data_IF_842193524464
#
_entry.id   IF_842193524464
#
_cell.length_a   1.000
_cell.length_b   1.000
_cell.length_c   1.000
_cell.angle_alpha   90.00
_cell.angle_beta   90.00
_cell.angle_gamma   90.00
#
_symmetry.space_group_name_H-M   'P 1'
#
loop_
_entity.id
_entity.type
_entity.pdbx_description
1 polymer ?
#
# COMPACT_ATOMS: atom_id res chain seq x y z
N UNK A 1 15.44 -12.87 -7.63
CA UNK A 1 14.71 -11.98 -8.58
C UNK A 1 13.72 -12.85 -8.97
N UNK A 2 12.12 -12.88 -8.94
CA UNK A 2 11.18 -13.46 -9.48
C UNK A 2 10.57 -12.53 -10.81
N UNK A 3 11.61 -12.81 -11.72
CA UNK A 3 10.59 -11.34 -12.75
C UNK A 3 9.21 -12.35 -13.79
N UNK A 4 8.38 -12.03 -13.30
CA UNK A 4 7.29 -12.60 -14.00
C UNK A 4 6.36 -11.91 -15.42
N UNK A 5 7.06 -10.43 -15.45
CA UNK A 5 6.45 -9.83 -16.21
C UNK A 5 5.02 -9.33 -16.38
N UNK A 6 4.97 -8.80 -17.54
CA UNK A 6 3.13 -8.66 -17.14
C UNK A 6 1.81 -9.91 -17.65
N UNK A 7 2.93 -11.32 -17.69
CA UNK A 7 1.98 -12.45 -17.47
C UNK A 7 1.15 -12.68 -16.23
N UNK A 8 1.25 -12.12 -16.01
CA UNK A 8 -0.38 -12.08 -14.53
C UNK A 8 -0.65 -10.38 -13.87
N UNK A 9 -1.59 -10.34 -13.90
CA UNK A 9 -1.87 -9.56 -12.83
C UNK A 9 -2.04 -9.06 -11.64
N UNK A 10 -2.17 -10.79 -11.36
CA UNK A 10 -2.32 -11.21 -10.29
C UNK A 10 -1.03 -11.42 -9.50
N UNK A 11 -0.96 -10.97 -8.22
CA UNK A 11 0.26 -10.80 -7.46
C UNK A 11 1.19 -12.05 -6.89
N UNK A 12 1.75 -12.92 -7.26
CA UNK A 12 1.90 -13.68 -6.75
C UNK A 12 2.02 -14.08 -5.56
N UNK A 13 2.44 -15.69 -4.50
CA UNK A 13 2.86 -15.43 -3.63
C UNK A 13 3.92 -15.43 -3.11
N UNK A 14 5.23 -15.12 -3.60
CA UNK A 14 6.32 -14.98 -3.65
C UNK A 14 6.51 -13.76 -3.51
N UNK A 15 6.28 -12.59 -4.13
CA UNK A 15 5.71 -11.14 -4.27
C UNK A 15 5.04 -11.01 -3.45
N UNK A 16 3.80 -11.53 -2.97
CA UNK A 16 3.11 -11.03 -1.49
C UNK A 16 3.73 -10.87 -0.31
N UNK A 17 4.95 -12.14 -0.34
CA UNK A 17 5.73 -12.62 0.70
C UNK A 17 6.51 -10.46 0.48
N UNK A 18 7.45 -10.86 -0.26
CA UNK A 18 7.85 -9.62 -0.64
C UNK A 18 7.44 -8.22 -0.09
N UNK A 19 6.49 -8.05 -0.57
CA UNK A 19 5.23 -6.92 -0.32
C UNK A 19 4.99 -6.88 1.35
N UNK A 20 4.80 -8.33 1.81
CA UNK A 20 4.13 -8.16 3.15
C UNK A 20 5.39 -7.67 4.26
N UNK A 21 6.73 -8.07 3.58
CA UNK A 21 7.95 -7.86 4.42
C UNK A 21 8.62 -6.54 4.41
N UNK A 22 8.29 -5.74 3.25
CA UNK A 22 8.23 -4.48 3.01
C UNK A 22 7.24 -3.26 3.55
N UNK A 23 6.06 -3.73 3.19
CA UNK A 23 5.26 -2.47 3.34
C UNK A 23 4.44 -3.08 5.37
N UNK A 24 4.41 -3.85 5.40
CA UNK A 24 3.92 -4.04 6.71
C UNK A 24 2.50 -4.18 6.91
N UNK A 25 1.95 -4.09 5.98
CA UNK A 25 0.25 -3.75 6.08
C UNK A 25 -0.10 -2.88 4.76
N UNK A 26 -0.88 -2.16 5.06
CA UNK A 26 -1.78 -0.99 3.94
C UNK A 26 -0.80 -0.06 3.73
N UNK A 27 -0.37 0.81 2.85
CA UNK A 27 1.02 1.67 2.76
C UNK A 27 0.14 2.91 2.74
N UNK A 28 -1.07 2.99 2.64
CA UNK A 28 -2.07 4.46 2.72
C UNK A 28 -1.61 4.97 4.74
N UNK A 29 -1.06 6.01 4.43
CA UNK A 29 -0.93 6.56 5.58
C UNK A 29 -1.66 6.63 6.83
N UNK A 30 -1.64 6.14 8.05
CA UNK A 30 -2.31 6.09 9.09
C UNK A 30 -3.25 4.60 9.32
N UNK A 31 -3.10 3.71 7.97
CA UNK A 31 -3.91 2.48 8.11
C UNK A 31 -3.16 1.75 8.79
N UNK A 32 -3.89 0.75 9.76
CA UNK A 32 -3.09 -0.39 10.33
C UNK A 32 -3.28 -1.93 9.80
N UNK A 33 -4.05 -1.80 8.44
CA UNK A 33 -4.70 -3.18 8.11
C UNK A 33 -3.34 -3.93 7.80
N UNK A 34 -3.61 -5.05 8.26
CA UNK A 34 -2.49 -6.02 8.07
C UNK A 34 -2.27 -6.59 6.78
N UNK A 35 -0.77 -7.52 6.22
CA UNK A 35 -0.56 -8.03 4.74
C UNK A 35 -1.48 -8.44 4.04
N UNK A 36 -2.53 -9.54 5.18
CA UNK A 36 -3.24 -10.44 4.53
C UNK A 36 -4.64 -9.99 4.29
N UNK A 37 -4.60 -8.64 5.12
CA UNK A 37 -5.90 -8.16 4.16
C UNK A 37 -5.57 -7.45 3.02
N UNK A 38 -4.93 -7.36 2.79
CA UNK A 38 -4.39 -6.02 1.72
C UNK A 38 -3.62 -7.01 0.24
N UNK A 39 -4.33 -6.32 -0.77
CA UNK A 39 -3.91 -6.65 -1.91
C UNK A 39 -2.71 -6.07 -2.52
N UNK A 40 -1.74 -5.94 -3.95
CA UNK A 40 -0.88 -5.14 -4.50
C UNK A 40 -1.65 -4.14 -5.38
N UNK A 41 -1.70 -2.88 -5.27
CA UNK A 41 -1.80 -1.66 -6.11
C UNK A 41 -0.52 -1.95 -7.28
N UNK A 42 -0.87 -1.58 -8.00
CA UNK A 42 0.18 -1.04 -9.22
C UNK A 42 -0.09 0.05 -9.12
N UNK A 43 1.63 0.59 -9.07
CA UNK A 43 1.78 2.25 -8.87
C UNK A 43 1.61 2.83 -10.48
N UNK A 44 2.58 2.29 -11.59
CA UNK A 44 2.24 2.65 -12.71
C UNK A 44 1.40 1.30 -13.29
N UNK A 45 -0.18 2.09 -13.44
CA UNK A 45 -1.39 0.94 -13.52
C UNK A 45 -1.05 -0.23 -14.82
N UNK A 46 -1.55 -1.54 -14.35
CA UNK A 46 -0.87 -2.65 -15.55
C UNK A 46 -1.93 -2.02 -16.99
N UNK A 47 -2.74 -1.75 -16.90
CA UNK A 47 -3.51 -1.40 -18.25
C UNK A 47 -2.48 -0.35 -18.95
N UNK A 48 -1.58 0.55 -18.35
CA UNK A 48 -0.57 1.67 -18.82
C UNK A 48 0.86 1.11 -19.05
N UNK A 49 1.30 -0.06 -19.04
CA UNK A 49 2.64 -0.40 -18.82
C UNK A 49 2.76 -1.20 -17.69
N UNK A 50 2.04 -1.29 -16.41
CA UNK A 50 2.99 -1.60 -15.25
C UNK A 50 3.12 -2.97 -15.18
N UNK A 51 4.25 -3.38 -14.89
CA UNK A 51 4.81 -4.75 -14.79
C UNK A 51 4.02 -5.14 -13.30
N UNK A 52 3.93 -6.75 -13.48
CA UNK A 52 3.31 -7.03 -11.44
C UNK A 52 4.66 -7.34 -11.32
N UNK A 53 5.29 -6.34 -10.02
CA UNK A 53 6.58 -6.57 -9.88
C UNK A 53 6.53 -5.65 -7.89
N UNK A 54 7.61 -6.30 -7.49
CA UNK A 54 7.25 -5.22 -5.94
C UNK A 54 8.04 -4.05 -5.95
N UNK A 55 8.65 -3.49 -7.20
CA UNK A 55 9.16 -2.29 -6.98
C UNK A 55 7.56 -1.23 -8.06
N UNK A 56 7.14 -1.79 -8.31
CA UNK A 56 5.75 -1.02 -8.85
C UNK A 56 4.51 -1.73 -8.19
N UNK A 57 4.36 -2.29 -7.12
CA UNK A 57 3.69 -3.01 -6.57
C UNK A 57 3.45 -1.85 -5.04
N UNK A 58 2.19 -1.42 -4.20
CA UNK A 58 2.58 -1.07 -2.74
C UNK A 58 0.87 -1.40 -2.50
N UNK A 59 0.99 -2.50 -1.11
CA UNK A 59 -0.02 -2.91 -0.42
C UNK A 59 -1.23 -2.21 0.09
N UNK A 60 -2.07 -2.64 -0.31
CA UNK A 60 -3.39 -1.68 -0.28
C UNK A 60 -4.71 -2.81 0.68
N UNK A 61 -5.04 -2.43 1.74
CA UNK A 61 -6.58 -2.73 1.93
C UNK A 61 -7.85 -2.62 1.12
N UNK A 62 -8.84 -3.01 0.76
CA UNK A 62 -9.95 -3.06 0.12
C UNK A 62 -10.37 -2.10 0.02
N UNK A 63 -10.65 -1.32 1.20
CA UNK A 63 -11.18 0.30 1.12
C UNK A 63 -10.62 1.42 0.72
N UNK A 64 -9.14 1.73 1.41
CA UNK A 64 -8.06 2.70 0.49
C UNK A 64 -7.67 2.39 -1.10
N UNK A 65 -7.53 0.63 -1.17
CA UNK A 65 -8.02 0.51 -2.84
C UNK A 65 -8.87 1.15 -3.43
N UNK A 66 -10.12 0.95 -2.70
CA UNK A 66 -11.33 2.30 -3.59
C UNK A 66 -10.87 3.30 -3.28
N UNK A 67 -10.50 3.93 -2.46
CA UNK A 67 -10.21 5.29 -1.94
C UNK A 67 -9.09 5.90 -3.49
N UNK A 68 -7.75 5.29 -3.20
CA UNK A 68 -7.09 5.92 -4.21
C UNK A 68 -7.33 5.63 -5.75
N UNK A 69 -8.41 4.35 -5.74
CA UNK A 69 -8.93 4.60 -7.58
C UNK A 69 -9.90 5.74 -8.03
N UNK A 70 -10.60 5.59 -6.93
CA UNK A 70 -11.88 6.85 -6.92
C UNK A 70 -11.18 8.04 -6.92
N UNK A 71 -10.17 8.63 -6.01
CA UNK A 71 -9.77 9.81 -5.93
C UNK A 71 -8.79 10.35 -6.73
N UNK A 72 -8.31 9.03 -7.51
CA UNK A 72 -6.73 9.22 -8.33
C UNK A 72 -5.95 9.74 -7.52
N UNK A 73 -5.22 8.85 -6.16
CA UNK A 73 -4.23 9.18 -5.70
C UNK A 73 -3.34 8.40 -6.21
N UNK A 74 -2.21 9.54 -6.48
CA UNK A 74 -0.80 9.07 -6.73
C UNK A 74 0.02 8.05 -5.94
N UNK A 75 1.05 7.22 -5.92
CA UNK A 75 2.07 7.03 -4.79
C UNK A 75 3.61 6.71 -5.17
N UNK A 76 4.75 6.59 -4.70
CA UNK A 76 5.92 6.88 -4.87
C UNK A 76 6.19 5.90 -4.15
N UNK A 77 7.14 4.88 -4.27
CA UNK A 77 7.66 3.76 -3.88
C UNK A 77 9.25 3.60 -3.56
N UNK A 78 10.04 4.75 -2.18
CA UNK A 78 11.27 4.94 -2.21
C UNK A 78 12.13 4.23 -1.19
N UNK A 79 13.24 4.35 -1.29
CA UNK A 79 14.08 3.48 -0.09
C UNK A 79 13.65 4.05 1.29
N UNK A 80 12.77 5.16 1.56
CA UNK A 80 12.55 5.65 2.94
C UNK A 80 11.20 5.36 3.49
N UNK A 81 10.66 4.69 2.29
CA UNK A 81 8.91 4.62 2.69
C UNK A 81 8.33 4.91 1.27
N UNK A 82 6.72 4.55 1.47
CA UNK A 82 5.38 4.62 0.26
C UNK A 82 5.01 6.22 0.53
N UNK A 83 5.03 7.09 -0.42
CA UNK A 83 4.52 7.89 -0.70
C UNK A 83 3.27 8.41 -1.10
N UNK A 84 2.47 8.86 -0.51
CA UNK A 84 1.22 9.15 -0.89
C UNK A 84 0.55 10.54 -1.49
N UNK A 85 0.09 11.13 -2.40
CA UNK A 85 -0.07 12.16 -2.93
C UNK A 85 -1.74 12.15 -3.39
N UNK A 86 -2.42 13.32 -3.90
CA UNK A 86 -3.71 13.19 -4.32
C UNK A 86 -3.85 13.91 -5.44
N UNK A 87 -4.66 13.78 -6.09
CA UNK A 87 -4.69 14.13 -7.59
C UNK A 87 -3.56 15.39 -7.92
N UNK A 88 -3.85 16.31 -7.53
CA UNK A 88 -3.33 17.85 -7.41
C UNK A 88 -1.91 17.82 -7.27
N UNK A 89 -1.05 16.70 -7.15
CA UNK A 89 0.25 16.12 -6.23
C UNK A 89 0.37 16.50 -4.65
N UNK A 90 -0.77 17.38 -3.80
CA UNK A 90 -0.59 17.74 -2.62
C UNK A 90 -0.33 16.48 -1.93
N UNK A 91 0.49 16.68 -0.87
CA UNK A 91 0.92 15.27 -0.20
C UNK A 91 -0.12 14.63 0.78
N UNK A 92 -0.45 13.26 0.97
CA UNK A 92 -1.13 13.17 2.12
C UNK A 92 -0.55 12.10 2.67
N UNK A 93 0.58 12.07 2.67
CA UNK A 93 1.57 11.52 3.85
C UNK A 93 2.44 10.24 3.59
N UNK A 94 3.40 9.73 4.49
CA UNK A 94 4.09 8.69 4.05
C UNK A 94 4.02 7.60 5.22
N UNK A 95 4.21 6.52 4.16
CA UNK A 95 4.42 5.25 5.42
C UNK A 95 5.83 4.57 5.21
N UNK A 96 6.24 5.26 6.82
CA UNK A 96 7.73 4.73 6.73
C UNK A 96 8.24 3.29 6.44
N UNK A 97 9.24 2.78 5.71
CA UNK A 97 9.94 1.51 5.54
C UNK A 97 10.15 0.56 7.27
N UNK A 98 10.40 1.30 8.38
CA UNK A 98 10.75 0.59 9.34
C UNK A 98 10.61 1.58 10.26
N UNK A 99 9.75 0.99 11.19
CA UNK A 99 9.39 1.84 12.70
C UNK A 99 7.77 2.27 12.97
N UNK A 100 6.88 1.37 12.45
CA UNK A 100 5.62 1.18 13.03
C UNK A 100 5.47 1.71 14.17
N UNK A 101 5.35 2.48 14.52
CA UNK A 101 4.94 3.06 15.99
C UNK A 101 3.23 3.38 15.06
N UNK A 102 2.45 2.54 15.82
CA UNK A 102 0.97 2.23 15.41
C UNK A 102 0.12 3.59 14.90
N UNK A 103 -1.18 3.19 14.21
CA UNK A 103 -1.50 4.46 13.46
C UNK A 103 -2.47 5.27 13.92
N UNK A 104 -1.81 6.51 13.32
CA UNK A 104 -1.86 7.69 14.02
C UNK A 104 -3.52 7.52 13.70
N UNK A 105 -3.98 8.58 14.72
CA UNK A 105 -5.24 8.47 15.18
C UNK A 105 -6.96 9.28 14.69
N UNK A 106 -6.39 9.69 13.23
CA UNK A 106 -7.41 10.02 12.45
C UNK A 106 -7.40 9.18 11.20
N UNK A 107 -7.44 7.78 10.42
CA UNK A 107 -7.81 7.29 9.91
C UNK A 107 -8.06 5.59 9.80
N UNK A 108 -9.30 5.65 10.52
CA UNK A 108 -10.07 4.44 10.85
C UNK A 108 -10.91 3.79 9.23
N UNK A 109 -9.39 2.74 9.02
CA UNK A 109 -9.75 1.79 8.16
C UNK A 109 -10.70 0.55 8.84
N UNK A 110 -12.33 0.78 8.26
CA UNK A 110 -13.16 0.50 8.40
C UNK A 110 -13.35 -0.87 9.46
N UNK A 111 -12.63 -1.83 8.79
CA UNK A 111 -11.96 -3.16 9.27
C UNK A 111 -11.03 -3.41 10.34
N UNK A 112 -10.49 -2.62 10.53
CA UNK A 112 -9.30 -2.61 11.58
C UNK A 112 -10.10 -2.21 13.47
N UNK A 113 -10.12 -3.18 13.78
CA UNK A 113 -10.51 -2.71 15.65
C UNK A 113 -8.95 -1.19 15.90
N UNK A 114 -9.68 -0.29 16.58
CA UNK A 114 -9.05 0.60 17.06
C UNK A 114 -8.10 -0.56 18.20
N UNK A 115 -6.83 0.37 18.41
CA UNK A 115 -6.13 -0.13 19.27
C UNK A 115 -6.45 0.27 20.58
N UNK A 116 -7.06 -1.12 21.68
CA UNK A 116 -7.58 -0.44 22.83
C UNK A 116 -6.37 0.48 23.65
N UNK A 117 -7.22 1.95 24.01
CA UNK A 117 -6.15 2.85 24.63
C UNK A 117 -5.61 2.16 25.80
N UNK A 118 -4.26 2.94 26.16
CA UNK A 118 -4.29 2.60 27.52
C UNK A 118 -4.54 2.57 28.94
N UNK A 119 -5.27 2.69 29.55
CA UNK A 119 -5.94 3.49 30.51
C UNK A 119 -4.97 4.29 31.60
#
# INVERSE_FOLDING_TARGET
MLDLGRRSRLVTSAERTVLALRDGGCTYPGCGAPPGWCDGHHIRHWSEGGMTDPPNLALLCRHHHTVVHRHGHTVTVDPDGVLWRRADGSPIGNTPRFGWVGAVENDTCPRVPRPAQPA
#
